data_IF_758204353067
#
_entry.id   IF_758204353067
#
_cell.length_a   1.000
_cell.length_b   1.000
_cell.length_c   1.000
_cell.angle_alpha   90.00
_cell.angle_beta   90.00
_cell.angle_gamma   90.00
#
_symmetry.space_group_name_H-M   'P 1'
#
loop_
_entity.id
_entity.type
_entity.pdbx_description
1 polymer ?
#
# COMPACT_ATOMS: atom_id res chain seq x y z
N UNK A 1 -57.96 11.06 14.21
CA UNK A 1 -57.45 11.56 14.62
C UNK A 1 -56.23 10.87 15.38
N UNK A 2 -54.98 10.50 14.99
CA UNK A 2 -54.15 9.58 15.62
C UNK A 2 -52.49 10.16 15.73
N UNK A 3 -52.50 10.34 17.15
CA UNK A 3 -51.26 11.27 17.38
C UNK A 3 -49.93 10.08 17.53
N UNK A 4 -48.90 10.05 16.14
CA UNK A 4 -48.02 9.53 16.01
C UNK A 4 -46.55 9.79 16.78
N UNK A 5 -46.71 9.63 17.54
CA UNK A 5 -44.86 10.01 18.13
C UNK A 5 -43.75 10.31 17.14
N UNK A 6 -43.09 10.68 17.37
CA UNK A 6 -41.89 11.01 16.71
C UNK A 6 -40.84 10.53 17.28
N UNK A 7 -40.44 9.24 17.02
CA UNK A 7 -38.94 8.58 17.51
C UNK A 7 -38.10 9.40 16.74
N UNK A 8 -37.11 10.47 17.25
CA UNK A 8 -36.03 11.26 17.11
C UNK A 8 -34.89 10.25 16.86
N UNK A 9 -34.40 9.92 15.73
CA UNK A 9 -33.21 9.88 15.42
C UNK A 9 -32.17 10.48 15.49
N UNK A 10 -31.76 10.94 16.46
CA UNK A 10 -30.38 11.46 17.10
C UNK A 10 -30.04 10.82 17.44
N UNK A 11 -28.84 10.18 17.10
CA UNK A 11 -27.60 9.50 18.06
C UNK A 11 -26.32 8.62 17.13
N UNK A 12 -26.43 8.50 16.08
CA UNK A 12 -25.50 7.53 15.05
C UNK A 12 -24.33 8.26 14.46
N UNK A 13 -24.89 9.55 14.06
CA UNK A 13 -23.87 10.30 13.56
C UNK A 13 -22.75 10.92 13.99
N UNK A 14 -23.18 11.35 15.46
CA UNK A 14 -22.64 12.46 15.86
C UNK A 14 -21.52 11.68 16.71
N UNK A 15 -21.74 10.71 17.74
CA UNK A 15 -21.00 9.40 17.90
C UNK A 15 -19.79 9.08 17.37
N UNK A 16 -20.20 8.43 16.18
CA UNK A 16 -18.86 8.32 14.92
C UNK A 16 -18.12 9.69 15.25
N UNK A 17 -18.55 10.69 15.06
CA UNK A 17 -17.74 12.09 14.67
C UNK A 17 -16.83 12.20 15.89
N UNK A 18 -17.79 11.88 17.20
CA UNK A 18 -17.13 11.93 18.43
C UNK A 18 -15.97 10.91 18.81
N UNK A 19 -15.86 9.90 18.18
CA UNK A 19 -15.17 8.77 18.38
C UNK A 19 -13.83 8.74 17.20
N UNK A 20 -14.21 9.46 15.94
CA UNK A 20 -13.31 9.90 15.44
C UNK A 20 -12.23 11.06 15.81
N UNK A 21 -12.99 11.70 16.45
CA UNK A 21 -12.38 12.92 17.14
C UNK A 21 -11.55 12.33 18.45
N UNK A 22 -11.84 11.70 18.94
CA UNK A 22 -11.22 11.16 20.36
C UNK A 22 -10.29 10.49 19.94
N UNK A 23 -9.94 9.60 18.88
CA UNK A 23 -9.00 9.21 18.32
C UNK A 23 -7.33 10.35 18.18
N UNK A 24 -8.06 11.28 17.78
CA UNK A 24 -7.37 12.69 17.22
C UNK A 24 -6.65 13.09 18.67
N UNK A 25 -7.51 13.30 19.67
CA UNK A 25 -7.44 13.76 21.08
C UNK A 25 -6.72 13.77 22.27
N UNK A 26 -6.90 12.00 22.46
CA UNK A 26 -6.39 10.97 23.31
C UNK A 26 -4.84 10.81 22.27
N UNK A 27 -4.09 11.90 22.02
CA UNK A 27 -2.68 12.21 22.49
C UNK A 27 -2.30 12.11 23.26
N UNK A 28 -1.98 10.72 23.89
CA UNK A 28 -0.96 10.75 25.14
C UNK A 28 0.11 11.53 25.13
N UNK A 29 0.50 12.33 25.63
CA UNK A 29 1.91 13.11 25.36
C UNK A 29 3.00 11.84 26.25
N UNK A 30 3.90 10.82 25.27
CA UNK A 30 4.17 10.03 26.17
C UNK A 30 5.13 8.74 24.71
N UNK A 31 5.39 9.04 23.99
CA UNK A 31 6.82 8.92 22.68
C UNK A 31 7.43 9.85 22.30
N UNK A 32 8.65 10.44 22.88
CA UNK A 32 9.48 11.14 22.47
C UNK A 32 10.62 10.68 21.00
N UNK A 33 9.81 9.41 20.49
CA UNK A 33 10.63 8.84 18.93
C UNK A 33 9.16 8.98 17.60
N UNK A 34 8.99 10.35 17.18
CA UNK A 34 8.21 10.77 15.98
C UNK A 34 8.33 9.18 15.48
N UNK A 35 6.89 8.83 15.00
CA UNK A 35 6.76 7.87 13.83
C UNK A 35 7.30 8.43 12.70
N UNK A 36 8.15 7.84 12.12
CA UNK A 36 9.27 8.09 10.85
C UNK A 36 8.39 6.95 9.73
N UNK A 37 6.97 7.00 10.26
CA UNK A 37 5.81 6.06 9.09
C UNK A 37 5.60 7.28 8.29
N UNK A 38 6.24 7.15 6.89
CA UNK A 38 5.79 7.77 5.81
C UNK A 38 4.18 7.43 6.26
N UNK A 39 3.36 8.45 6.11
CA UNK A 39 1.32 8.34 6.04
C UNK A 39 1.94 8.38 5.02
N UNK A 40 1.91 7.63 3.72
CA UNK A 40 1.11 7.50 2.83
C UNK A 40 0.03 7.36 3.00
N UNK A 41 -0.87 8.91 2.14
CA UNK A 41 -2.14 8.99 2.61
C UNK A 41 -2.73 8.05 1.69
N UNK A 42 -2.97 6.85 1.94
CA UNK A 42 -3.87 6.20 1.25
C UNK A 42 -5.19 6.76 1.37
N UNK A 43 -5.01 7.50 1.68
CA UNK A 43 -6.43 9.13 1.38
C UNK A 43 -7.63 8.73 0.74
N UNK A 44 -8.02 8.21 0.77
CA UNK A 44 -9.57 7.93 -0.13
C UNK A 44 -9.25 8.27 -1.78
N UNK A 45 -8.86 6.64 -1.79
CA UNK A 45 -9.80 6.14 -3.36
C UNK A 45 -11.08 6.25 -2.93
N UNK A 46 -12.25 6.85 -3.35
CA UNK A 46 -12.99 6.81 -3.20
C UNK A 46 -14.33 5.65 -3.89
N UNK A 47 -12.94 5.07 -5.01
CA UNK A 47 -13.68 4.22 -5.67
C UNK A 47 -12.13 3.21 -6.46
N UNK A 48 -12.79 2.16 -6.45
CA UNK A 48 -10.96 1.00 -6.89
C UNK A 48 -10.45 1.16 -7.83
N UNK A 49 -9.30 1.87 -8.40
CA UNK A 49 -8.48 1.54 -9.44
C UNK A 49 -8.16 0.58 -9.76
N UNK A 50 -9.20 -0.10 -10.77
CA UNK A 50 -8.70 -1.44 -11.39
C UNK A 50 -8.07 -1.82 -12.90
N UNK A 51 -8.26 -0.73 -13.38
CA UNK A 51 -7.75 -0.32 -14.90
C UNK A 51 -6.20 -0.26 -14.56
N UNK A 52 -5.58 -1.11 -15.51
CA UNK A 52 -4.11 -0.94 -15.37
C UNK A 52 -3.79 0.49 -15.96
N UNK A 53 -4.01 1.27 -16.26
CA UNK A 53 -3.49 2.01 -17.06
C UNK A 53 -3.25 3.52 -15.99
N UNK A 54 -4.94 3.35 -15.44
CA UNK A 54 -4.62 4.77 -14.49
C UNK A 54 -3.99 3.86 -13.06
N UNK A 55 -4.04 2.48 -12.93
CA UNK A 55 -2.83 2.54 -11.89
C UNK A 55 -1.95 2.72 -11.86
N UNK A 56 -1.50 2.14 -13.12
CA UNK A 56 0.31 2.79 -13.62
C UNK A 56 0.81 4.48 -13.09
N UNK A 57 -0.46 5.34 -13.52
CA UNK A 57 -0.51 6.74 -12.96
C UNK A 57 -0.06 6.62 -11.59
N UNK A 58 -0.94 5.74 -10.66
CA UNK A 58 -0.93 5.98 -9.25
C UNK A 58 0.36 5.20 -8.88
N UNK A 59 1.13 4.23 -9.14
CA UNK A 59 2.32 3.78 -9.03
C UNK A 59 3.32 4.50 -8.86
N UNK A 60 3.34 5.79 -10.22
CA UNK A 60 4.30 6.65 -10.25
C UNK A 60 3.91 8.07 -9.62
N UNK A 61 2.86 7.95 -8.98
CA UNK A 61 2.77 8.93 -7.92
C UNK A 61 3.21 8.72 -6.74
N UNK A 62 2.61 7.42 -6.17
CA UNK A 62 3.37 6.64 -4.98
C UNK A 62 5.01 7.05 -5.05
N UNK A 63 5.51 6.24 -6.29
CA UNK A 63 7.47 6.56 -6.26
C UNK A 63 7.51 7.40 -6.08
N UNK A 64 6.93 9.08 -6.18
CA UNK A 64 7.11 10.17 -6.30
C UNK A 64 6.98 10.76 -5.40
N UNK A 65 6.44 10.52 -4.61
CA UNK A 65 6.41 10.62 -3.08
C UNK A 65 7.11 9.95 -2.55
N UNK A 66 7.48 9.00 -2.56
CA UNK A 66 8.58 8.53 -1.65
C UNK A 66 9.67 9.19 -2.42
N UNK A 67 10.09 9.38 -3.48
CA UNK A 67 11.55 10.44 -3.86
C UNK A 67 11.17 11.85 -2.88
N UNK A 68 10.13 12.56 -2.83
CA UNK A 68 10.02 13.59 -2.39
C UNK A 68 10.18 13.85 -0.52
N UNK A 69 9.67 12.65 -0.40
CA UNK A 69 10.05 12.25 1.39
C UNK A 69 11.98 12.07 1.62
N UNK A 70 12.62 11.81 1.03
CA UNK A 70 14.34 11.55 0.47
C UNK A 70 14.36 12.99 0.47
N UNK A 71 14.18 13.79 -0.48
CA UNK A 71 14.12 14.66 -0.75
C UNK A 71 14.23 15.76 0.16
N UNK A 72 13.21 15.92 1.40
CA UNK A 72 12.54 16.48 2.28
C UNK A 72 13.15 16.27 3.60
N UNK A 73 13.93 14.59 4.26
CA UNK A 73 14.32 14.12 4.66
C UNK A 73 16.16 14.91 4.77
N UNK A 74 16.49 14.80 3.33
CA UNK A 74 18.01 15.75 2.98
C UNK A 74 18.07 16.69 3.35
N UNK A 75 16.77 18.03 3.16
CA UNK A 75 16.68 19.26 3.27
C UNK A 75 16.69 19.56 4.73
N UNK A 76 15.94 18.71 5.83
CA UNK A 76 16.05 18.96 6.76
C UNK A 76 17.23 18.55 7.84
N UNK A 77 17.71 17.74 7.11
CA UNK A 77 19.10 16.90 7.89
C UNK A 77 18.99 16.09 8.63
N UNK A 78 17.36 15.45 8.79
CA UNK A 78 17.05 13.90 9.33
C UNK A 78 18.17 13.24 8.58
N UNK A 79 18.67 13.10 7.41
CA UNK A 79 19.30 11.77 6.61
C UNK A 79 20.12 11.48 7.22
N UNK A 80 21.24 12.61 8.14
CA UNK A 80 22.47 12.49 9.11
C UNK A 80 22.25 11.58 9.94
N UNK A 81 20.77 11.39 10.25
CA UNK A 81 20.58 10.21 11.58
C UNK A 81 20.62 8.41 10.77
N UNK A 82 21.15 7.98 11.73
CA UNK A 82 21.00 6.37 11.21
C UNK A 82 19.21 6.32 11.00
N UNK A 83 18.83 5.79 10.00
CA UNK A 83 17.42 4.96 9.63
C UNK A 83 17.15 4.51 11.39
N UNK A 84 15.49 3.68 11.19
CA UNK A 84 15.39 2.69 12.43
C UNK A 84 15.24 1.07 12.01
N UNK A 85 16.84 1.22 11.98
CA UNK A 85 16.83 -0.02 11.44
C UNK A 85 17.84 -0.60 12.64
N UNK A 86 17.96 -2.22 13.29
CA UNK A 86 19.31 -2.23 13.68
C UNK A 86 20.49 -2.33 13.07
N UNK A 87 21.48 -2.16 14.12
CA UNK A 87 22.44 -2.22 13.86
C UNK A 87 23.38 -2.24 12.26
N UNK A 88 22.72 -3.35 11.33
CA UNK A 88 23.08 -3.95 10.76
C UNK A 88 21.69 -4.20 9.52
N UNK A 89 21.94 -3.67 8.14
CA UNK A 89 21.03 -4.61 7.17
C UNK A 89 21.06 -6.02 7.19
N UNK A 90 20.61 -7.01 6.65
CA UNK A 90 20.39 -8.09 6.10
C UNK A 90 20.62 -8.37 5.07
N UNK A 91 21.25 -9.31 4.76
CA UNK A 91 21.29 -9.86 2.89
C UNK A 91 20.51 -9.76 2.13
N UNK A 92 20.87 -8.94 1.31
CA UNK A 92 20.09 -8.09 -0.29
C UNK A 92 18.85 -8.78 -0.21
N UNK A 93 19.12 -10.54 -0.51
CA UNK A 93 18.05 -11.12 -0.98
C UNK A 93 16.54 -10.95 0.28
N UNK A 94 17.30 -10.74 1.89
CA UNK A 94 16.04 -10.66 2.69
C UNK A 94 15.29 -9.33 2.26
N UNK A 95 16.28 -8.44 2.15
CA UNK A 95 16.07 -6.98 2.11
C UNK A 95 15.03 -6.68 0.73
N UNK A 96 15.19 -8.08 -0.11
CA UNK A 96 14.05 -7.65 -1.32
C UNK A 96 12.53 -8.90 -1.18
N UNK A 97 12.86 -9.47 -0.28
CA UNK A 97 11.89 -10.08 0.52
C UNK A 97 11.00 -8.70 1.52
N UNK A 98 11.59 -8.07 2.23
CA UNK A 98 10.75 -6.86 2.79
C UNK A 98 10.28 -6.14 1.88
N UNK A 99 11.04 -5.40 1.02
CA UNK A 99 10.70 -4.89 -0.22
C UNK A 99 9.58 -5.16 -0.88
N UNK A 100 9.17 -6.67 -1.02
CA UNK A 100 8.40 -6.86 -2.12
C UNK A 100 7.04 -6.95 -0.96
N UNK A 101 7.09 -6.90 0.78
CA UNK A 101 5.84 -6.94 1.26
C UNK A 101 5.66 -5.67 1.64
N UNK A 102 6.84 -4.41 2.10
CA UNK A 102 7.03 -3.00 2.46
C UNK A 102 6.49 -1.98 1.72
N UNK A 103 6.50 -2.25 0.08
CA UNK A 103 6.43 -1.31 -1.02
C UNK A 103 5.11 -1.15 -1.20
N UNK A 104 4.57 0.42 -1.06
CA UNK A 104 3.39 0.47 -1.58
C UNK A 104 2.92 0.68 -2.29
N UNK A 105 4.10 0.94 -3.89
CA UNK A 105 3.18 0.82 -4.71
C UNK A 105 3.26 -0.53 -5.19
N UNK A 106 3.93 -1.77 -4.88
CA UNK A 106 3.66 -2.70 -4.88
C UNK A 106 2.61 -3.48 -4.43
N UNK A 107 2.38 -3.18 -3.37
CA UNK A 107 1.16 -3.14 -2.46
C UNK A 107 -0.16 -3.20 -2.81
N UNK A 108 -0.17 -1.53 -3.59
CA UNK A 108 -1.40 -1.29 -4.41
C UNK A 108 -1.45 -2.02 -5.70
N UNK A 109 -0.58 -2.82 -6.21
CA UNK A 109 -0.83 -3.21 -8.00
C UNK A 109 -1.70 -4.48 -7.16
N UNK A 110 -0.81 -5.29 -6.17
CA UNK A 110 -1.25 -6.58 -5.77
C UNK A 110 -2.79 -6.68 -5.37
N UNK A 111 -3.25 -5.40 -4.29
CA UNK A 111 -4.81 -5.33 -4.00
C UNK A 111 -5.47 -5.27 -5.01
N UNK A 112 -5.05 -4.90 -6.00
CA UNK A 112 -6.19 -4.18 -7.25
C UNK A 112 -6.04 -5.89 -8.42
N UNK A 113 -5.06 -5.97 -8.37
CA UNK A 113 -4.93 -7.72 -9.08
C UNK A 113 -6.13 -8.27 -8.07
N UNK A 114 -5.75 -8.67 -6.90
CA UNK A 114 -6.74 -9.16 -5.74
C UNK A 114 -8.11 -9.19 -5.63
N UNK A 115 -8.60 -8.01 -6.14
CA UNK A 115 -10.26 -7.40 -6.51
C UNK A 115 -10.62 -8.17 -7.71
N UNK A 116 -9.58 -7.91 -8.65
CA UNK A 116 -10.05 -8.22 -10.13
C UNK A 116 -10.34 -9.35 -10.01
N UNK A 117 -9.27 -10.66 -9.57
CA UNK A 117 -9.31 -11.91 -9.21
C UNK A 117 -11.25 -12.19 -8.56
N UNK A 118 -11.01 -11.44 -7.91
CA UNK A 118 -12.52 -11.79 -7.28
C UNK A 118 -13.41 -11.44 -7.36
N UNK A 119 -13.31 -10.08 -8.44
CA UNK A 119 -14.58 -10.00 -9.17
C UNK A 119 -14.85 -11.06 -10.36
N UNK A 120 -13.50 -11.31 -10.81
CA UNK A 120 -14.11 -12.75 -11.83
C UNK A 120 -14.66 -13.83 -10.86
N UNK A 121 -14.44 -14.18 -10.26
CA UNK A 121 -14.42 -15.53 -9.49
C UNK A 121 -15.91 -15.30 -9.03
N UNK A 122 -16.36 -13.84 -8.39
CA UNK A 122 -17.91 -14.35 -7.66
C UNK A 122 -18.34 -13.80 -9.01
N UNK A 123 -18.50 -13.96 -10.59
CA UNK A 123 -18.74 -13.06 -11.60
C UNK A 123 -19.10 -14.58 -12.02
N UNK A 124 -18.27 -15.29 -12.65
CA UNK A 124 -18.43 -16.95 -12.37
C UNK A 124 -19.57 -17.31 -11.63
N UNK A 125 -19.41 -17.75 -10.19
CA UNK A 125 -20.10 -18.42 -9.50
C UNK A 125 -18.97 -19.08 -9.10
N UNK A 126 -17.85 -19.30 -8.90
CA UNK A 126 -16.46 -20.22 -8.52
C UNK A 126 -15.44 -19.26 -7.67
N UNK A 127 -16.18 -18.97 -7.03
CA UNK A 127 -15.13 -17.74 -5.59
C UNK A 127 -15.42 -18.57 -4.38
N UNK A 128 -14.54 -19.50 -4.29
CA UNK A 128 -14.72 -20.25 -2.90
C UNK A 128 -13.59 -19.75 -1.70
N UNK A 129 -14.67 -19.87 -0.92
CA UNK A 129 -13.68 -19.41 0.28
C UNK A 129 -12.25 -20.00 0.51
N UNK A 130 -12.07 -21.00 -0.06
CA UNK A 130 -10.96 -21.48 0.24
C UNK A 130 -9.78 -21.96 -1.22
N UNK A 131 -8.73 -21.55 -1.43
CA UNK A 131 -7.43 -22.20 -1.32
C UNK A 131 -6.72 -21.93 -2.30
N UNK A 132 -6.66 -21.57 -3.41
CA UNK A 132 -5.86 -21.82 -4.87
C UNK A 132 -4.86 -20.59 -5.31
N UNK A 133 -5.07 -19.31 -4.42
CA UNK A 133 -3.55 -18.41 -4.99
C UNK A 133 -3.56 -17.95 -3.45
N UNK A 134 -2.35 -17.70 -3.03
CA UNK A 134 -1.97 -16.30 -1.68
C UNK A 134 -2.40 -15.09 -2.25
N UNK A 135 -3.46 -15.13 -2.77
CA UNK A 135 -3.80 -13.75 -2.99
C UNK A 135 -3.79 -12.87 -1.95
N UNK A 136 -4.45 -13.29 -0.71
CA UNK A 136 -4.39 -12.53 0.62
C UNK A 136 -3.26 -12.06 1.63
N UNK A 137 -2.03 -13.12 0.71
CA UNK A 137 -0.95 -13.70 1.73
C UNK A 137 0.20 -11.80 1.78
N UNK A 138 0.37 -11.49 3.09
CA UNK A 138 0.81 -9.83 2.95
C UNK A 138 0.23 -9.10 2.19
N UNK A 139 -1.23 -8.80 1.95
CA UNK A 139 -1.65 -7.49 1.73
C UNK A 139 -2.22 -6.75 3.45
N UNK A 140 -2.48 -5.43 3.17
CA UNK A 140 -2.61 -5.06 4.83
C UNK A 140 -3.94 -6.04 5.61
N UNK A 141 -3.60 -5.41 6.82
CA UNK A 141 -4.65 -5.93 7.80
C UNK A 141 -5.65 -5.36 7.24
N UNK A 142 -6.85 -6.34 7.36
CA UNK A 142 -8.20 -5.53 7.13
C UNK A 142 -8.43 -5.26 5.95
N UNK A 143 -7.90 -5.32 4.93
CA UNK A 143 -8.25 -5.54 3.03
C UNK A 143 -8.72 -7.10 3.02
N UNK A 144 -9.84 -6.96 2.53
CA UNK A 144 -10.68 -7.78 1.94
C UNK A 144 -10.85 -8.00 0.57
N UNK A 145 -9.74 -8.62 -0.38
CA UNK A 145 -10.10 -8.76 -1.75
C UNK A 145 -11.62 -9.20 -2.49
N UNK A 146 -12.79 -9.78 -1.45
CA UNK A 146 -13.68 -9.60 -1.82
C UNK A 146 -14.46 -8.80 -1.83
N UNK A 147 -14.61 -7.49 -0.89
CA UNK A 147 -15.45 -6.29 -0.47
C UNK A 147 -14.54 -5.56 -1.99
N UNK A 148 -13.47 -5.75 -2.26
CA UNK A 148 -12.73 -5.20 -2.96
C UNK A 148 -13.07 -4.81 -4.85
N UNK A 149 -13.44 -6.84 -4.40
CA UNK A 149 -14.37 -7.49 -5.85
C UNK A 149 -15.88 -6.95 -5.88
N UNK A 150 -16.60 -7.07 -5.29
CA UNK A 150 -17.81 -6.10 -4.76
C UNK A 150 -17.97 -4.84 -5.01
N UNK A 151 -16.67 -3.90 -4.60
CA UNK A 151 -16.65 -2.54 -5.47
C UNK A 151 -16.17 -2.62 -6.93
N UNK A 152 -15.31 -3.37 -7.45
CA UNK A 152 -15.19 -3.36 -8.51
C UNK A 152 -16.26 -3.73 -9.61
N UNK A 153 -17.23 -4.50 -9.03
CA UNK A 153 -18.85 -4.98 -10.35
C UNK A 153 -19.47 -4.10 -10.14
N UNK A 154 -19.57 -3.16 -8.94
CA UNK A 154 -20.56 -1.60 -8.65
C UNK A 154 -19.96 -0.43 -9.39
N UNK A 155 -18.71 -0.44 -10.14
CA UNK A 155 -18.38 0.26 -11.28
C UNK A 155 -18.88 0.65 -12.18
N UNK A 156 -19.06 1.56 -12.67
CA UNK A 156 -20.21 2.37 -13.77
C UNK A 156 -20.07 1.66 -15.01
N UNK A 157 -18.40 1.52 -15.19
CA UNK A 157 -17.92 0.91 -16.92
C UNK A 157 -18.34 -0.11 -16.83
N UNK A 158 -18.71 -1.13 -15.87
CA UNK A 158 -18.81 -2.05 -15.89
C UNK A 158 -20.80 -2.47 -15.86
N UNK A 159 -21.44 -1.53 -15.30
CA UNK A 159 -23.00 -1.45 -15.49
C UNK A 159 -23.36 -1.86 -16.70
N UNK A 160 -24.42 -2.30 -17.04
CA UNK A 160 -25.35 -2.22 -18.08
C UNK A 160 -24.62 -3.32 -19.26
N UNK A 161 -23.98 -4.20 -18.65
CA UNK A 161 -23.06 -4.93 -19.97
C UNK A 161 -23.36 -6.18 -19.71
N UNK A 162 -23.21 -7.27 -20.40
CA UNK A 162 -23.42 -8.99 -19.76
C UNK A 162 -22.51 -9.61 -19.25
N UNK A 163 -22.60 -10.46 -18.54
CA UNK A 163 -22.00 -11.22 -17.71
C UNK A 163 -20.64 -11.73 -18.56
N UNK A 164 -20.75 -12.18 -19.73
CA UNK A 164 -19.58 -12.67 -20.62
C UNK A 164 -18.66 -11.36 -21.18
N UNK A 165 -19.13 -10.32 -21.28
CA UNK A 165 -18.54 -8.95 -21.62
C UNK A 165 -17.83 -8.41 -20.39
N UNK A 166 -17.94 -8.53 -19.00
CA UNK A 166 -17.75 -8.08 -17.66
C UNK A 166 -16.77 -8.81 -17.34
N UNK A 167 -16.97 -10.63 -17.57
CA UNK A 167 -15.79 -11.58 -17.17
C UNK A 167 -14.60 -11.58 -18.77
N UNK A 168 -15.22 -10.75 -19.91
CA UNK A 168 -13.97 -10.23 -21.02
C UNK A 168 -13.50 -9.12 -20.36
N UNK A 169 -13.53 -8.06 -20.26
CA UNK A 169 -12.87 -6.75 -19.40
C UNK A 169 -12.01 -7.23 -18.33
N UNK A 170 -12.96 -7.70 -17.31
CA UNK A 170 -11.72 -8.01 -16.01
C UNK A 170 -10.62 -9.03 -16.26
N UNK A 171 -10.93 -10.12 -17.32
CA UNK A 171 -9.78 -11.18 -18.11
C UNK A 171 -8.83 -10.05 -18.54
N UNK A 172 -8.96 -9.39 -19.18
CA UNK A 172 -7.84 -8.87 -19.93
C UNK A 172 -7.13 -7.67 -19.19
N UNK A 173 -7.64 -6.85 -18.11
CA UNK A 173 -7.57 -6.47 -16.78
C UNK A 173 -6.38 -6.80 -15.87
N UNK A 174 -6.98 -8.16 -15.82
CA UNK A 174 -5.81 -8.89 -14.52
C UNK A 174 -4.92 -9.69 -15.61
N UNK A 175 -4.88 -9.99 -16.93
CA UNK A 175 -3.93 -9.94 -17.48
C UNK A 175 -2.65 -8.34 -17.19
N UNK A 176 -3.35 -7.57 -17.54
CA UNK A 176 -2.53 -6.32 -17.69
C UNK A 176 -2.04 -5.96 -16.36
N UNK A 177 -2.85 -6.29 -14.97
CA UNK A 177 -2.28 -5.55 -13.87
C UNK A 177 -1.07 -6.76 -13.40
N UNK A 178 -1.32 -8.10 -14.02
CA UNK A 178 -0.32 -9.21 -13.63
C UNK A 178 0.67 -8.75 -14.17
N UNK A 179 1.13 -8.11 -15.58
CA UNK A 179 2.29 -7.43 -15.70
C UNK A 179 3.35 -6.42 -15.43
N UNK A 180 2.19 -5.29 -14.63
CA UNK A 180 2.28 -4.18 -14.17
C UNK A 180 3.02 -5.08 -12.83
N UNK A 181 2.49 -5.98 -12.06
CA UNK A 181 2.85 -6.18 -10.81
C UNK A 181 4.61 -7.14 -10.82
N UNK A 182 4.41 -7.97 -11.65
CA UNK A 182 5.82 -8.48 -12.54
C UNK A 182 6.81 -7.25 -12.92
N UNK A 183 6.59 -6.15 -13.24
CA UNK A 183 7.14 -4.90 -13.91
C UNK A 183 7.85 -4.44 -12.57
N UNK A 184 6.93 -4.14 -11.65
CA UNK A 184 6.95 -3.32 -10.12
C UNK A 184 7.73 -4.05 -9.33
N UNK A 185 7.48 -5.19 -9.40
CA UNK A 185 8.65 -6.17 -8.35
C UNK A 185 9.80 -6.50 -8.98
N UNK A 186 10.07 -6.43 -10.35
CA UNK A 186 11.51 -6.86 -10.73
C UNK A 186 12.24 -5.26 -10.52
N UNK A 187 11.12 -4.37 -10.83
CA UNK A 187 12.28 -3.19 -10.48
C UNK A 187 12.91 -2.72 -8.81
N UNK A 188 11.71 -3.21 -8.39
CA UNK A 188 12.21 -2.95 -7.02
C UNK A 188 13.15 -3.90 -6.33
N UNK A 189 12.55 -5.35 -7.24
CA UNK A 189 14.63 -6.16 -6.84
C UNK A 189 15.67 -5.42 -7.03
N UNK A 190 15.75 -5.27 -8.63
CA UNK A 190 16.92 -4.46 -8.87
C UNK A 190 17.40 -3.28 -7.92
N UNK A 191 16.44 -1.83 -7.67
CA UNK A 191 16.67 -1.09 -6.81
C UNK A 191 17.23 -1.38 -5.61
N UNK A 192 16.75 -2.47 -5.09
CA UNK A 192 16.93 -2.45 -3.52
C UNK A 192 18.36 -3.38 -3.60
N UNK A 193 18.82 -4.12 -4.47
CA UNK A 193 20.91 -5.15 -4.74
C UNK A 193 21.22 -3.62 -5.10
N UNK A 194 20.76 -2.63 -6.03
CA UNK A 194 21.38 -1.38 -6.33
C UNK A 194 21.93 -0.98 -4.89
N UNK A 195 20.75 -0.61 -4.23
CA UNK A 195 21.04 0.29 -3.16
C UNK A 195 21.72 -0.44 -1.36
N UNK A 196 21.61 -1.70 -1.87
CA UNK A 196 22.40 -2.75 -1.08
C UNK A 196 23.91 -2.54 -1.59
N UNK A 197 24.25 -2.72 -2.52
CA UNK A 197 25.27 -3.10 -2.44
C UNK A 197 26.18 -1.25 -2.88
N UNK A 198 25.39 -0.07 -2.65
CA UNK A 198 26.14 1.04 -2.33
C UNK A 198 25.84 0.96 -0.68
N UNK A 199 25.38 0.59 0.24
CA UNK A 199 25.38 0.53 1.28
C UNK A 199 26.60 -0.64 1.97
N UNK A 200 26.59 -1.39 1.09
CA UNK A 200 28.06 -2.44 1.78
C UNK A 200 29.16 -1.40 1.66
N UNK A 201 29.11 -0.99 0.65
CA UNK A 201 30.32 -0.47 0.22
C UNK A 201 31.36 1.09 1.41
N UNK A 202 29.94 1.36 2.08
CA UNK A 202 30.16 2.33 2.70
C UNK A 202 30.05 1.82 4.66
N UNK A 203 29.09 0.59 4.73
CA UNK A 203 28.94 0.24 5.63
C UNK A 203 29.98 0.66 7.04
N UNK A 204 31.38 0.51 6.53
CA UNK A 204 32.43 0.39 7.85
C UNK A 204 33.22 1.51 8.05
N UNK A 205 32.71 2.67 6.91
CA UNK A 205 33.16 3.86 7.14
C UNK A 205 32.98 4.95 8.44
N UNK A 206 34.17 5.33 8.55
CA UNK A 206 34.05 5.85 10.23
C UNK A 206 32.98 7.33 9.91
N UNK A 207 32.77 8.16 9.35
CA UNK A 207 31.95 9.17 8.92
C UNK A 207 30.13 8.91 8.58
N UNK A 208 29.44 9.00 9.85
CA UNK A 208 28.09 9.32 9.48
C UNK A 208 27.34 9.60 8.67
N UNK A 209 28.45 10.88 8.16
CA UNK A 209 28.16 11.87 6.57
C UNK A 209 27.86 11.21 5.44
N UNK A 210 28.49 9.82 6.03
CA UNK A 210 29.10 9.33 4.33
C UNK A 210 28.16 7.91 4.56
N UNK A 211 27.85 7.04 5.42
CA UNK A 211 27.03 6.29 5.77
C UNK A 211 25.53 6.20 5.60
N UNK A 212 25.27 7.53 6.89
CA UNK A 212 23.65 7.68 6.92
C UNK A 212 22.63 7.69 5.58
N UNK A 213 22.82 8.60 4.79
CA UNK A 213 22.62 8.51 3.32
C UNK A 213 22.42 6.97 2.89
N UNK A 214 23.04 6.64 2.47
CA UNK A 214 23.41 5.13 1.58
C UNK A 214 22.48 4.40 2.70
N UNK A 215 22.36 4.04 3.95
CA UNK A 215 21.67 4.18 4.37
C UNK A 215 19.71 3.47 4.34
N UNK A 216 19.71 5.14 4.65
CA UNK A 216 18.37 5.61 4.34
C UNK A 216 18.02 5.39 2.53
N UNK A 217 18.58 5.37 1.51
CA UNK A 217 18.04 5.13 0.42
C UNK A 217 18.44 3.22 -0.01
N UNK A 218 18.44 2.61 1.02
CA UNK A 218 18.63 0.95 1.05
C UNK A 218 16.81 1.10 1.96
N UNK A 219 16.93 2.11 2.88
CA UNK A 219 15.54 1.87 3.53
C UNK A 219 14.38 2.42 2.35
N UNK A 220 14.15 3.58 1.51
CA UNK A 220 14.04 3.28 1.11
C UNK A 220 13.23 2.65 -0.26
N UNK A 221 14.11 2.15 -0.58
CA UNK A 221 14.49 1.07 -1.88
C UNK A 221 13.52 -0.16 -1.27
N UNK A 222 13.79 -0.33 0.43
CA UNK A 222 12.83 -1.30 0.93
C UNK A 222 11.23 -1.11 1.38
N UNK A 223 10.76 0.07 1.10
CA UNK A 223 9.51 0.84 1.02
C UNK A 223 9.34 1.66 2.82
N UNK A 224 10.34 1.74 2.93
CA UNK A 224 10.65 2.57 4.81
C UNK A 224 9.60 1.41 5.77
N UNK A 225 10.07 0.44 5.54
CA UNK A 225 9.55 -0.44 6.58
C UNK A 225 9.17 -0.47 7.64
N UNK A 226 8.33 -0.32 8.78
CA UNK A 226 7.82 -0.09 10.05
C UNK A 226 8.77 -1.26 11.37
N UNK A 227 8.96 -1.98 10.31
CA UNK A 227 9.49 -3.25 11.89
C UNK A 227 10.37 -4.36 10.58
N UNK A 228 11.67 -3.55 11.51
CA UNK A 228 13.17 -4.46 10.77
C UNK A 228 13.70 -5.15 11.94
#
# INVERSE_FOLDING_TARGET
MSDLVPVGRGGGAAALIAALLGWVLLGGVGAGAADWGFRIRWGGFPEPVWVASDLQVLVRSVQKDMENALKDLERTGRILQPPPVGESFPHWSRCQEIGRVARPDLLLVRMNLAGVKAAMGMLKGDWPQRDEDRLDEGLPAGFSSADWGQEILRDYRLRGRSKEQRLRILGRQAGMLRDLFTDVRDDIARDVVWAHNAWEKVRAHPDPMVRSPAAWRLWQAMGFPRRW
#
